data_IF_282483201241
#
_entry.id   IF_282483201241
#
_cell.length_a   1.000
_cell.length_b   1.000
_cell.length_c   1.000
_cell.angle_alpha   90.00
_cell.angle_beta   90.00
_cell.angle_gamma   90.00
#
_symmetry.space_group_name_H-M   'P 1'
#
loop_
_entity.id
_entity.type
_entity.pdbx_description
1 polymer ?
#
# COMPACT_ATOMS: atom_id res chain seq x y z
N UNK A 1 -48.09 -24.86 -22.72
CA UNK A 1 -47.02 -25.84 -23.75
C UNK A 1 -46.53 -24.64 -25.15
N UNK A 2 -44.94 -25.16 -25.35
CA UNK A 2 -44.51 -24.37 -26.66
C UNK A 2 -43.83 -23.45 -25.68
N UNK A 3 -42.38 -22.97 -26.39
CA UNK A 3 -41.81 -24.25 -27.08
C UNK A 3 -39.68 -23.78 -27.02
N UNK A 4 -38.80 -24.33 -27.17
CA UNK A 4 -37.44 -24.35 -27.09
C UNK A 4 -37.36 -23.63 -28.76
N UNK A 5 -36.38 -22.97 -28.40
CA UNK A 5 -35.60 -21.99 -29.52
C UNK A 5 -34.29 -21.41 -29.29
N UNK A 6 -33.30 -21.76 -29.52
CA UNK A 6 -31.98 -22.25 -30.68
C UNK A 6 -30.70 -21.78 -30.29
N UNK A 7 -29.83 -23.27 -30.51
CA UNK A 7 -28.36 -23.36 -31.18
C UNK A 7 -27.62 -21.98 -31.59
N UNK A 8 -26.43 -21.82 -31.07
CA UNK A 8 -25.30 -21.38 -32.20
C UNK A 8 -23.83 -21.36 -31.50
N UNK A 9 -23.19 -22.71 -31.58
CA UNK A 9 -21.11 -22.57 -31.45
C UNK A 9 -20.69 -22.01 -32.59
N UNK A 10 -19.63 -21.31 -32.55
CA UNK A 10 -18.89 -21.04 -33.69
C UNK A 10 -17.41 -20.53 -32.90
N UNK A 11 -16.48 -21.41 -33.18
CA UNK A 11 -15.10 -21.09 -33.08
C UNK A 11 -14.84 -21.31 -35.03
N UNK A 12 -13.91 -21.11 -35.52
CA UNK A 12 -12.22 -20.77 -35.10
C UNK A 12 -11.63 -19.77 -35.98
N UNK A 13 -10.19 -18.92 -35.56
CA UNK A 13 -9.29 -18.42 -37.01
C UNK A 13 -8.47 -18.01 -36.22
N UNK A 14 -7.65 -18.81 -36.46
CA UNK A 14 -6.17 -19.07 -37.24
C UNK A 14 -5.20 -17.95 -37.69
N UNK A 15 -3.84 -17.87 -36.94
CA UNK A 15 -2.99 -16.46 -36.83
C UNK A 15 -2.55 -17.26 -38.44
N UNK A 16 -1.92 -16.13 -38.93
CA UNK A 16 -0.45 -16.63 -40.11
C UNK A 16 0.52 -15.83 -39.38
N UNK A 17 1.69 -16.62 -39.82
CA UNK A 17 3.20 -16.35 -39.40
C UNK A 17 3.92 -15.56 -40.52
N UNK A 18 5.15 -15.49 -40.23
CA UNK A 18 6.27 -14.88 -40.85
C UNK A 18 6.10 -13.04 -41.53
N UNK A 19 7.22 -12.24 -42.39
CA UNK A 19 8.83 -12.64 -42.24
C UNK A 19 9.62 -11.13 -42.15
N UNK A 20 10.84 -11.30 -41.43
CA UNK A 20 11.83 -10.36 -42.05
C UNK A 20 11.63 -8.76 -42.00
N UNK A 21 12.94 -8.01 -41.34
CA UNK A 21 14.35 -7.89 -41.92
C UNK A 21 14.43 -7.01 -42.05
N UNK A 22 15.80 -6.05 -42.17
CA UNK A 22 16.37 -4.95 -43.17
C UNK A 22 16.86 -3.71 -41.78
N UNK A 23 18.11 -3.66 -41.91
CA UNK A 23 18.95 -2.41 -41.29
C UNK A 23 18.41 -1.19 -41.83
N UNK A 24 19.04 -0.11 -41.81
CA UNK A 24 19.52 0.79 -42.04
C UNK A 24 19.14 2.19 -41.59
N UNK A 25 20.20 2.85 -40.68
CA UNK A 25 20.91 4.17 -40.70
C UNK A 25 19.56 5.82 -40.60
N UNK A 26 19.76 6.44 -39.46
CA UNK A 26 19.81 7.78 -39.87
C UNK A 26 19.31 8.55 -40.36
N UNK A 27 18.52 9.60 -40.33
CA UNK A 27 17.83 11.03 -40.17
C UNK A 27 18.14 11.37 -39.25
N UNK A 28 18.98 12.73 -38.47
CA UNK A 28 18.65 14.20 -37.96
C UNK A 28 17.63 14.83 -37.99
N UNK A 29 17.17 15.29 -37.49
CA UNK A 29 15.79 16.19 -37.38
C UNK A 29 15.58 16.98 -36.19
N UNK A 30 16.21 17.98 -35.97
CA UNK A 30 16.13 19.02 -34.89
C UNK A 30 14.91 19.99 -34.95
N UNK A 31 14.19 19.76 -34.61
CA UNK A 31 12.86 21.33 -33.91
C UNK A 31 12.18 20.67 -32.73
N UNK A 32 12.47 21.66 -31.93
CA UNK A 32 12.45 21.33 -30.09
C UNK A 32 11.22 21.28 -29.50
N UNK A 33 10.95 20.82 -27.80
CA UNK A 33 9.88 21.11 -27.14
C UNK A 33 10.25 20.83 -25.47
N UNK A 34 10.98 22.19 -25.21
CA UNK A 34 11.66 22.21 -23.97
C UNK A 34 10.32 21.41 -22.96
N UNK A 35 10.97 20.02 -22.05
CA UNK A 35 10.21 19.82 -20.92
C UNK A 35 11.86 19.87 -20.22
N UNK A 36 11.81 20.47 -19.11
CA UNK A 36 13.58 19.97 -18.44
C UNK A 36 13.33 18.57 -18.12
N UNK A 37 14.05 17.94 -18.43
CA UNK A 37 13.98 16.64 -18.18
C UNK A 37 14.62 16.65 -16.75
N UNK A 38 14.48 15.93 -16.12
CA UNK A 38 14.54 15.81 -14.20
C UNK A 38 16.40 14.92 -14.80
N UNK A 39 17.67 15.30 -14.07
CA UNK A 39 18.80 14.85 -14.32
C UNK A 39 18.28 13.16 -13.71
N UNK A 40 19.03 12.18 -14.75
CA UNK A 40 19.06 10.89 -14.18
C UNK A 40 19.55 10.76 -12.51
N UNK A 41 19.00 10.05 -11.39
CA UNK A 41 20.17 9.81 -10.19
C UNK A 41 20.85 8.90 -10.74
N UNK A 42 22.32 9.28 -10.09
CA UNK A 42 23.68 8.82 -10.26
C UNK A 42 23.24 7.48 -9.97
N UNK A 43 23.97 6.82 -10.71
CA UNK A 43 24.15 5.37 -10.86
C UNK A 43 24.61 4.65 -9.73
N UNK A 44 23.70 4.51 -9.27
CA UNK A 44 24.05 4.06 -7.54
C UNK A 44 22.87 3.78 -6.56
N UNK A 45 21.77 4.65 -6.95
CA UNK A 45 20.45 3.84 -6.15
C UNK A 45 19.84 2.63 -6.70
N UNK A 46 20.63 1.80 -6.27
CA UNK A 46 19.47 0.86 -6.22
C UNK A 46 18.66 0.77 -5.38
N UNK A 47 17.58 0.61 -5.06
CA UNK A 47 16.76 0.48 -4.17
C UNK A 47 17.41 -0.57 -2.75
N UNK A 48 17.44 0.38 -1.94
CA UNK A 48 18.28 -0.21 -0.49
C UNK A 48 17.51 -1.62 -0.18
N UNK A 49 18.03 -2.64 -0.77
CA UNK A 49 17.76 -4.04 -0.26
C UNK A 49 18.04 -3.59 0.94
N UNK A 50 16.84 -3.46 2.00
CA UNK A 50 16.67 -2.75 3.39
C UNK A 50 17.35 -3.93 4.23
N UNK A 51 19.04 -3.70 4.48
CA UNK A 51 19.67 -4.49 5.35
C UNK A 51 18.96 -4.13 6.64
N UNK A 52 18.77 -5.36 7.26
CA UNK A 52 18.42 -5.33 9.08
C UNK A 52 19.16 -4.79 9.71
N UNK A 53 18.94 -3.41 10.44
CA UNK A 53 20.02 -2.72 11.22
C UNK A 53 20.41 -3.20 12.15
N UNK A 54 21.19 -2.85 12.81
CA UNK A 54 22.05 -3.81 14.34
C UNK A 54 21.66 -3.17 15.02
N UNK A 55 20.41 -2.72 15.24
CA UNK A 55 19.68 -2.27 16.33
C UNK A 55 18.03 -3.18 16.44
N UNK A 56 18.36 -3.85 15.58
CA UNK A 56 16.55 -4.17 15.28
C UNK A 56 16.74 -5.53 16.02
N UNK A 57 15.25 -5.45 16.58
CA UNK A 57 15.24 -6.11 18.26
C UNK A 57 15.27 -8.19 17.16
N UNK A 58 15.96 -9.24 18.08
CA UNK A 58 16.38 -10.38 17.49
C UNK A 58 14.86 -11.20 16.90
N UNK A 59 13.44 -10.79 17.32
CA UNK A 59 11.95 -11.53 17.19
C UNK A 59 12.15 -10.68 15.48
N UNK A 60 12.36 -9.66 15.37
CA UNK A 60 11.87 -9.45 14.18
C UNK A 60 12.96 -9.91 12.98
N UNK A 61 13.77 -11.02 12.81
CA UNK A 61 14.63 -11.89 12.27
C UNK A 61 14.14 -13.11 12.43
N UNK A 62 13.44 -13.51 13.33
CA UNK A 62 12.83 -14.49 13.61
C UNK A 62 11.71 -14.99 13.65
N UNK A 63 10.49 -14.03 13.01
CA UNK A 63 9.27 -14.23 13.03
C UNK A 63 8.79 -13.49 11.34
N UNK A 64 8.26 -14.88 10.77
CA UNK A 64 7.94 -14.64 8.86
C UNK A 64 6.63 -13.05 8.71
N UNK A 65 6.32 -12.70 9.91
CA UNK A 65 5.24 -11.63 9.49
C UNK A 65 5.57 -10.70 10.90
N UNK A 66 5.70 -9.09 10.70
CA UNK A 66 5.48 -8.36 11.83
C UNK A 66 4.22 -8.45 12.54
N UNK A 67 4.72 -8.37 13.49
CA UNK A 67 3.41 -8.39 14.54
C UNK A 67 2.27 -7.26 14.27
N UNK A 68 0.64 -7.75 14.52
CA UNK A 68 -0.25 -6.72 14.57
C UNK A 68 0.20 -5.33 15.08
N UNK A 69 -0.04 -4.21 14.31
CA UNK A 69 -0.25 -2.72 15.01
C UNK A 69 -1.18 -2.83 16.51
N UNK A 70 -0.62 -2.05 16.93
CA UNK A 70 -0.60 -2.31 19.21
C UNK A 70 -2.29 -1.32 18.87
N UNK A 71 -4.09 -1.86 19.05
CA UNK A 71 -4.51 -0.68 18.92
C UNK A 71 -4.84 0.36 20.24
N UNK A 72 -4.23 -0.40 21.41
CA UNK A 72 -4.39 0.68 22.09
C UNK A 72 -3.59 2.23 22.21
N UNK A 73 -2.44 2.05 21.30
CA UNK A 73 -1.14 2.73 21.16
C UNK A 73 -1.71 3.66 20.33
N UNK A 74 -2.23 3.73 18.97
CA UNK A 74 -2.72 4.05 18.06
C UNK A 74 -4.00 5.36 18.41
N UNK A 75 -3.91 6.08 18.00
CA UNK A 75 -5.62 7.26 18.42
C UNK A 75 -6.09 8.09 17.18
N UNK A 76 -7.39 7.82 16.89
CA UNK A 76 -7.87 8.38 16.09
C UNK A 76 -8.68 9.81 16.65
N UNK A 77 -8.77 11.12 16.07
CA UNK A 77 -9.84 12.68 16.30
C UNK A 77 -9.96 12.10 15.34
N UNK A 78 -11.97 11.74 15.52
CA UNK A 78 -12.78 12.16 14.35
C UNK A 78 -12.97 13.23 13.90
N UNK A 79 -12.74 14.36 14.99
CA UNK A 79 -13.50 15.62 14.85
C UNK A 79 -12.43 16.76 13.57
N UNK A 80 -10.67 15.97 13.83
CA UNK A 80 -9.94 16.52 13.23
C UNK A 80 -9.13 16.00 12.28
N UNK A 81 -10.14 14.51 12.08
CA UNK A 81 -9.53 13.56 10.92
C UNK A 81 -7.92 13.31 11.39
N UNK A 82 -7.46 13.01 12.27
CA UNK A 82 -6.11 13.29 12.68
C UNK A 82 -5.97 11.59 13.35
N UNK A 83 -5.02 10.69 12.32
CA UNK A 83 -4.50 9.53 12.88
C UNK A 83 -3.21 9.83 13.94
N UNK A 84 -2.72 9.61 15.13
CA UNK A 84 -2.01 9.69 15.90
C UNK A 84 -1.55 8.34 16.06
N UNK A 85 0.06 7.89 15.61
CA UNK A 85 0.96 7.06 15.12
C UNK A 85 2.23 6.89 16.40
N UNK A 86 2.53 6.03 17.33
CA UNK A 86 3.36 5.31 18.19
C UNK A 86 4.46 5.36 16.89
N UNK A 87 5.89 5.25 18.26
CA UNK A 87 6.83 5.22 17.20
C UNK A 87 7.19 4.06 17.22
N UNK A 88 7.42 3.31 16.01
CA UNK A 88 8.18 2.33 15.59
C UNK A 88 9.55 1.90 15.70
N UNK A 89 10.05 0.81 16.26
CA UNK A 89 11.23 0.71 16.54
C UNK A 89 12.46 0.54 15.09
N UNK A 90 13.34 0.46 15.07
CA UNK A 90 13.94 0.23 13.75
C UNK A 90 13.87 0.97 12.51
N UNK A 91 13.63 0.65 11.62
CA UNK A 91 13.57 1.33 10.44
C UNK A 91 12.24 1.03 9.71
N UNK A 92 10.95 0.64 10.47
CA UNK A 92 9.97 0.03 10.15
C UNK A 92 8.97 1.36 9.69
N UNK A 93 8.31 1.21 9.03
CA UNK A 93 7.53 2.70 8.59
C UNK A 93 6.01 2.53 8.36
N UNK A 94 5.26 3.12 9.12
CA UNK A 94 3.77 3.49 9.33
C UNK A 94 2.99 4.01 7.46
N UNK A 95 2.21 2.91 7.41
CA UNK A 95 0.89 3.14 6.21
C UNK A 95 0.14 3.16 6.17
N UNK A 96 -0.49 4.30 5.53
CA UNK A 96 -2.45 4.18 5.39
C UNK A 96 -2.37 3.89 4.18
N UNK A 97 -3.47 3.13 3.74
CA UNK A 97 -4.17 2.55 2.35
C UNK A 97 -5.88 3.02 2.45
N UNK A 98 -5.66 4.16 1.61
CA UNK A 98 -7.27 4.60 1.45
C UNK A 98 -7.68 3.55 0.77
N UNK A 99 -9.47 3.67 0.60
CA UNK A 99 -10.45 2.73 0.06
C UNK A 99 -10.06 2.36 -1.28
N UNK A 100 -9.99 3.21 -1.94
CA UNK A 100 -9.91 3.59 -3.17
C UNK A 100 -7.92 3.00 -3.71
N UNK A 101 -7.45 2.75 -2.76
CA UNK A 101 -5.65 2.84 -3.86
C UNK A 101 -5.60 1.07 -3.67
N UNK A 102 -4.39 1.04 -4.04
CA UNK A 102 -3.73 -0.58 -4.32
C UNK A 102 -2.85 -0.54 -3.52
N UNK A 103 -2.28 0.33 -3.30
CA UNK A 103 -0.91 0.33 -1.76
C UNK A 103 -1.15 1.30 -1.11
N UNK A 104 -0.66 1.24 0.00
CA UNK A 104 -0.34 2.20 1.15
C UNK A 104 0.59 3.14 0.93
N UNK A 105 0.65 4.55 1.37
CA UNK A 105 1.36 5.28 1.23
C UNK A 105 1.56 5.54 2.61
N UNK A 106 3.14 6.29 2.90
CA UNK A 106 4.16 6.66 3.83
C UNK A 106 3.58 7.89 4.75
N UNK A 107 3.13 7.59 5.86
CA UNK A 107 3.00 8.33 6.80
C UNK A 107 3.45 9.07 7.82
N UNK A 108 3.48 9.98 8.61
CA UNK A 108 4.22 10.40 9.35
C UNK A 108 3.46 10.22 11.10
N UNK A 109 4.29 10.20 12.30
CA UNK A 109 3.39 10.10 13.97
C UNK A 109 2.01 10.92 13.63
N UNK A 110 1.91 11.90 12.74
CA UNK A 110 0.50 12.58 12.91
C UNK A 110 0.30 12.48 11.59
N UNK A 111 -1.23 11.84 10.70
CA UNK A 111 -1.41 11.87 9.60
C UNK A 111 -2.50 12.13 9.62
N UNK A 112 -3.29 13.14 9.04
CA UNK A 112 -4.33 13.85 8.46
C UNK A 112 -5.24 13.02 7.87
N UNK A 113 -6.34 12.49 7.61
CA UNK A 113 -7.21 12.03 6.42
C UNK A 113 -7.70 12.59 5.48
N UNK A 114 -8.24 12.50 4.77
CA UNK A 114 -8.64 13.15 3.61
C UNK A 114 -10.18 13.09 4.17
N UNK A 115 -10.55 14.15 3.47
CA UNK A 115 -12.10 14.40 3.78
C UNK A 115 -13.12 12.77 2.96
N UNK A 116 -14.36 12.84 3.25
CA UNK A 116 -15.29 11.55 2.54
C UNK A 116 -14.79 10.47 2.50
N UNK A 117 -13.55 9.47 3.31
CA UNK A 117 -13.11 8.98 3.23
C UNK A 117 -13.88 7.73 4.19
N UNK A 118 -13.83 6.43 3.62
CA UNK A 118 -14.44 5.51 4.64
C UNK A 118 -13.30 4.62 5.88
N UNK A 119 -13.71 5.27 6.74
CA UNK A 119 -12.58 4.92 7.84
C UNK A 119 -12.65 3.28 7.81
N UNK A 120 -13.96 2.38 7.97
CA UNK A 120 -14.19 0.96 7.81
C UNK A 120 -13.24 0.65 6.61
N UNK A 121 -12.83 1.10 5.71
CA UNK A 121 -12.14 0.63 4.66
C UNK A 121 -11.05 1.03 4.47
N UNK A 122 -10.52 2.03 5.22
CA UNK A 122 -9.07 2.57 5.19
C UNK A 122 -8.44 1.93 6.50
N UNK A 123 -6.98 1.49 6.00
CA UNK A 123 -6.25 0.66 6.20
C UNK A 123 -4.67 1.63 6.89
N UNK A 124 -4.68 0.88 8.46
CA UNK A 124 -3.18 1.34 9.01
C UNK A 124 -2.65 0.09 8.97
N UNK A 125 -1.24 -0.04 9.04
CA UNK A 125 -0.34 -0.93 8.65
C UNK A 125 0.95 -0.61 9.51
N UNK A 126 1.94 -1.39 9.39
CA UNK A 126 3.19 -0.89 9.48
C UNK A 126 4.46 -1.78 8.80
N UNK A 127 5.20 -1.55 7.35
CA UNK A 127 5.99 -2.13 6.99
C UNK A 127 7.76 -1.61 7.39
N UNK A 128 8.32 -2.77 6.91
CA UNK A 128 9.65 -2.42 6.77
C UNK A 128 9.65 -2.89 5.08
N UNK A 129 10.53 -1.76 4.65
CA UNK A 129 10.61 -1.43 3.26
C UNK A 129 11.56 -2.61 3.10
N UNK A 130 10.92 -3.44 1.87
CA UNK A 130 11.39 -4.49 1.14
C UNK A 130 12.03 -5.96 2.00
N UNK A 131 11.33 -5.84 3.38
CA UNK A 131 11.18 -6.95 3.83
C UNK A 131 9.64 -7.82 3.96
N UNK A 132 8.65 -7.33 5.16
CA UNK A 132 7.81 -7.46 5.90
C UNK A 132 6.48 -6.42 5.88
N UNK A 133 5.56 -6.68 5.94
CA UNK A 133 4.16 -5.98 6.69
C UNK A 133 3.55 -6.48 7.52
N UNK A 134 3.13 -5.86 8.27
CA UNK A 134 2.50 -6.11 9.69
C UNK A 134 0.93 -6.23 8.96
N UNK A 135 -0.02 -7.19 10.41
CA UNK A 135 -1.30 -7.02 9.93
C UNK A 135 -2.12 -5.56 9.35
N UNK A 136 -2.73 -5.65 9.05
CA UNK A 136 -3.57 -4.18 8.66
C UNK A 136 -4.81 -4.10 9.45
N UNK A 137 -4.98 -2.90 10.17
CA UNK A 137 -6.29 -2.79 10.97
C UNK A 137 -6.83 -1.45 10.54
N UNK A 138 -8.16 -1.18 10.68
CA UNK A 138 -9.02 -0.24 9.94
C UNK A 138 -8.79 0.97 10.43
N UNK A 139 -9.18 2.20 10.32
CA UNK A 139 -9.25 3.30 11.15
C UNK A 139 -10.27 2.95 12.22
N UNK A 140 -11.77 2.90 11.80
CA UNK A 140 -13.00 2.56 12.61
C UNK A 140 -12.46 1.52 13.98
N UNK A 141 -12.00 0.52 13.16
CA UNK A 141 -11.65 -0.12 14.67
C UNK A 141 -10.31 0.33 15.64
N UNK A 142 -9.54 1.43 14.81
CA UNK A 142 -8.79 1.99 16.40
C UNK A 142 -9.13 3.15 16.77
N UNK A 143 -10.97 3.73 16.27
CA UNK A 143 -11.58 4.71 16.66
C UNK A 143 -12.64 3.76 17.85
N UNK A 144 -12.86 2.31 17.61
CA UNK A 144 -13.66 1.56 18.38
C UNK A 144 -13.02 1.29 19.79
N UNK A 145 -11.95 0.95 19.71
CA UNK A 145 -10.69 0.11 20.48
C UNK A 145 -10.56 1.73 21.81
N UNK A 146 -11.02 2.67 21.40
CA UNK A 146 -10.92 4.17 22.47
C UNK A 146 -12.19 4.27 23.07
N UNK A 147 -13.14 3.49 22.53
CA UNK A 147 -14.37 3.30 23.48
C UNK A 147 -13.87 2.81 24.88
N UNK A 148 -14.03 3.59 26.37
CA UNK A 148 -13.73 2.74 27.68
C UNK A 148 -14.21 1.68 27.90
N UNK A 149 -14.48 0.53 27.75
CA UNK A 149 -14.85 -0.85 28.35
C UNK A 149 -15.23 0.07 29.82
N UNK A 150 -16.44 0.19 30.04
CA UNK A 150 -17.17 0.72 31.30
C UNK A 150 -17.22 -0.95 32.10
N UNK A 151 -16.04 -1.41 32.12
CA UNK A 151 -16.72 -2.44 32.69
C UNK A 151 -17.57 -2.23 33.46
N UNK A 152 -18.68 -2.99 33.97
CA UNK A 152 -19.61 -3.07 34.44
C UNK A 152 -19.74 -3.41 36.23
N UNK A 153 -18.53 -2.01 36.84
CA UNK A 153 -18.66 -1.99 38.16
C UNK A 153 -19.79 -1.70 38.75
N UNK A 154 -20.72 -2.24 38.58
CA UNK A 154 -22.17 -2.05 39.55
C UNK A 154 -22.72 -3.49 40.22
N UNK A 155 -21.78 -3.36 41.47
CA UNK A 155 -21.53 -4.73 42.49
C UNK A 155 -21.33 -4.60 43.39
N UNK A 156 -22.00 -3.73 44.44
CA UNK A 156 -22.11 -3.73 45.96
C UNK A 156 -22.88 -2.59 46.18
#
# INVERSE_FOLDING_TARGET
MTALRTTGATRPRRAPALRAGVAGALVLGVFGCGTPSPPPPPHGQQPAAATLGANDPAWLTSREKLPAPDLDRLDYDSEKRTLGLYDLPGRDQWMVQLPNETAGHLVGPSHRLPEGIDTSRTLVYYARPGVKSSAAVTVASIEAGRRPHTSLALNR
#
